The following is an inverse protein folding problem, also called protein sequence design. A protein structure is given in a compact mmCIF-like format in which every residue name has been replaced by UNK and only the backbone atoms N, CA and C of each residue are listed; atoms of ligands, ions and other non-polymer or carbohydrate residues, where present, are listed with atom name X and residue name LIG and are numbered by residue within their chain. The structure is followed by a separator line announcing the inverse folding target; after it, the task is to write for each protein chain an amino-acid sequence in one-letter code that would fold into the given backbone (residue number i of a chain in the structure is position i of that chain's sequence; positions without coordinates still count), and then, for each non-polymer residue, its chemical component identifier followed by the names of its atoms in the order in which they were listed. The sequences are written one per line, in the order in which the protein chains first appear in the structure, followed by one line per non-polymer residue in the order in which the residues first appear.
data_IF_098607599187
#
_entry.id   IF_098607599187
#
_cell.length_a   1.000
_cell.length_b   1.000
_cell.length_c   1.000
_cell.angle_alpha   90.00
_cell.angle_beta   90.00
_cell.angle_gamma   90.00
#
_symmetry.space_group_name_H-M   'P 1'
#
loop_
_entity.id
_entity.type
_entity.pdbx_description
1 polymer ?
#
# COMPACT_ATOMS: atom_id res chain seq x y z
N UNK A 1 -27.41 24.58 -5.80
CA UNK A 1 -26.42 23.36 -5.89
C UNK A 1 -25.73 23.67 -4.94
N UNK A 2 -25.27 22.65 -3.98
CA UNK A 2 -24.58 21.68 -3.23
C UNK A 2 -22.96 21.60 -3.65
N UNK A 3 -22.24 21.54 -2.78
CA UNK A 3 -20.42 21.42 -3.16
C UNK A 3 -19.98 20.02 -3.57
N UNK A 4 -21.00 19.56 -3.37
CA UNK A 4 -20.83 17.53 -3.51
C UNK A 4 -20.72 17.38 -4.86
N UNK A 5 -21.16 18.58 -5.96
CA UNK A 5 -21.59 17.43 -7.37
C UNK A 5 -20.28 18.02 -8.41
N UNK A 6 -19.11 18.68 -7.64
CA UNK A 6 -17.62 19.11 -8.30
C UNK A 6 -16.96 18.04 -8.38
N UNK A 7 -16.69 16.94 -7.03
CA UNK A 7 -15.42 16.16 -7.70
C UNK A 7 -15.82 14.61 -7.66
N UNK A 8 -15.44 14.10 -8.85
CA UNK A 8 -16.29 13.03 -9.09
C UNK A 8 -15.67 11.66 -8.69
N UNK A 9 -14.52 11.30 -7.96
CA UNK A 9 -13.62 10.29 -7.48
C UNK A 9 -13.19 10.53 -6.69
N UNK A 10 -13.37 12.01 -5.95
CA UNK A 10 -12.05 11.24 -4.11
C UNK A 10 -12.73 10.24 -3.45
N UNK A 11 -11.24 9.07 -3.95
CA UNK A 11 -11.23 7.72 -3.35
C UNK A 11 -11.36 7.93 -1.75
N UNK A 12 -12.39 7.63 -1.01
CA UNK A 12 -11.85 7.69 -0.02
C UNK A 12 -10.76 7.14 0.56
N UNK A 13 -9.82 7.71 1.32
CA UNK A 13 -8.94 7.91 2.24
C UNK A 13 -8.83 6.13 3.28
N UNK A 14 -7.73 5.88 2.45
CA UNK A 14 -7.50 4.28 3.19
C UNK A 14 -7.01 4.49 4.54
N UNK A 15 -7.98 4.22 5.33
CA UNK A 15 -8.02 4.87 7.05
C UNK A 15 -7.93 2.96 8.06
N UNK A 16 -7.93 2.33 6.75
CA UNK A 16 -7.80 1.07 7.93
C UNK A 16 -6.85 0.03 6.90
N UNK A 17 -5.90 -0.46 7.92
CA UNK A 17 -4.68 -1.18 7.63
C UNK A 17 -5.05 -2.85 6.61
N UNK A 18 -5.08 -2.55 5.63
CA UNK A 18 -5.44 -3.83 4.94
C UNK A 18 -4.89 -5.76 5.63
N UNK A 19 -3.70 -5.79 6.12
CA UNK A 19 -3.53 -7.01 6.58
C UNK A 19 -4.35 -7.44 8.24
N UNK A 20 -4.71 -6.17 9.54
CA UNK A 20 -4.99 -6.22 10.52
C UNK A 20 -6.49 -5.60 10.72
N UNK A 21 -6.51 -5.00 9.65
CA UNK A 21 -8.08 -4.52 10.23
C UNK A 21 -8.14 -3.05 11.12
N UNK A 22 -7.15 -2.50 11.44
CA UNK A 22 -6.49 -1.50 12.80
C UNK A 22 -6.94 -0.22 12.14
N UNK A 23 -7.58 0.79 12.51
CA UNK A 23 -7.32 1.98 12.52
C UNK A 23 -6.38 2.61 11.99
N UNK A 24 -6.10 3.47 11.06
CA UNK A 24 -4.93 4.53 10.19
C UNK A 24 -5.07 5.47 10.63
N UNK A 25 -6.25 6.01 11.49
CA UNK A 25 -6.57 7.53 11.79
C UNK A 25 -5.09 8.15 12.94
N UNK A 26 -4.95 9.51 13.08
CA UNK A 26 -3.69 8.97 14.00
C UNK A 26 -2.58 8.51 13.72
N UNK A 27 -2.41 7.98 13.07
CA UNK A 27 -1.50 6.53 13.03
C UNK A 27 -0.29 6.90 11.46
N UNK A 28 0.62 6.06 11.69
CA UNK A 28 1.53 6.30 10.83
C UNK A 28 1.48 5.08 9.84
N UNK A 29 0.93 5.36 8.61
CA UNK A 29 0.68 4.47 7.74
C UNK A 29 1.69 4.18 6.14
N UNK A 30 1.69 3.74 6.00
CA UNK A 30 2.38 3.43 4.47
C UNK A 30 2.09 2.55 3.04
N UNK A 31 2.30 2.93 2.32
CA UNK A 31 1.45 2.25 0.92
C UNK A 31 2.78 1.11 0.78
N UNK A 32 2.39 0.12 0.35
CA UNK A 32 3.38 -0.66 0.25
C UNK A 32 2.70 -1.76 -1.45
N UNK A 33 3.83 -1.48 -2.39
CA UNK A 33 3.98 -2.11 -3.45
C UNK A 33 4.13 -3.95 -3.30
N UNK A 34 4.19 -4.76 -4.07
CA UNK A 34 4.23 -6.13 -3.88
C UNK A 34 4.60 -6.16 -5.55
N UNK A 35 5.29 -6.00 -5.88
CA UNK A 35 6.46 -6.38 -7.25
C UNK A 35 6.59 -7.64 -7.92
N UNK A 36 6.01 -8.65 -8.29
CA UNK A 36 6.08 -9.76 -8.60
C UNK A 36 7.62 -10.06 -9.37
N UNK A 37 8.66 -11.09 -8.65
CA UNK A 37 9.98 -11.77 -9.35
C UNK A 37 9.41 -12.83 -9.68
N UNK A 38 10.33 -13.30 -10.67
CA UNK A 38 10.53 -14.65 -11.49
C UNK A 38 11.81 -14.68 -11.70
N UNK A 39 12.44 -15.92 -11.46
CA UNK A 39 14.17 -15.91 -11.56
C UNK A 39 15.09 -15.58 -10.96
N UNK A 40 14.54 -14.55 -9.77
CA UNK A 40 15.12 -13.63 -9.09
C UNK A 40 14.94 -12.24 -9.65
N UNK A 41 14.70 -12.13 -10.45
CA UNK A 41 13.97 -10.95 -11.49
C UNK A 41 12.73 -10.15 -11.53
N UNK A 42 12.53 -8.74 -11.30
CA UNK A 42 11.51 -8.33 -11.62
C UNK A 42 10.63 -8.67 -12.79
N UNK A 43 9.83 -9.15 -12.67
CA UNK A 43 8.75 -9.47 -13.96
C UNK A 43 8.25 -8.25 -14.58
N UNK A 44 8.63 -7.78 -15.66
CA UNK A 44 7.78 -6.85 -16.38
C UNK A 44 6.63 -7.04 -17.66
N UNK A 45 5.82 -6.38 -17.66
CA UNK A 45 4.61 -6.23 -19.40
C UNK A 45 4.94 -4.93 -20.00
N UNK A 46 4.97 -5.00 -21.04
CA UNK A 46 5.56 -4.22 -21.44
C UNK A 46 6.60 -2.82 -21.05
N UNK A 47 8.07 -3.82 -20.63
CA UNK A 47 8.63 -2.79 -19.90
C UNK A 47 8.31 -2.24 -18.62
N UNK A 48 6.98 -2.28 -18.03
CA UNK A 48 6.01 -1.72 -17.08
C UNK A 48 6.79 -2.72 -15.80
N UNK A 49 6.96 -2.65 -14.42
CA UNK A 49 7.23 -3.56 -13.40
C UNK A 49 5.78 -4.38 -12.93
N UNK A 50 5.37 -5.72 -12.90
CA UNK A 50 4.35 -6.09 -12.67
C UNK A 50 3.98 -6.20 -10.76
N UNK A 51 3.23 -5.60 -10.90
CA UNK A 51 2.51 -5.03 -9.37
C UNK A 51 1.66 -5.93 -9.35
N UNK A 52 1.68 -6.90 -8.31
CA UNK A 52 0.53 -7.82 -7.80
C UNK A 52 -0.48 -7.11 -7.22
N UNK A 53 0.18 -6.58 -5.96
CA UNK A 53 -0.61 -5.84 -5.07
C UNK A 53 -0.42 -4.29 -4.88
N UNK A 54 -1.07 -2.94 -4.45
CA UNK A 54 -0.83 -1.82 -3.63
C UNK A 54 -1.69 -1.99 -2.32
N UNK A 55 -1.43 -1.98 -1.17
CA UNK A 55 -2.35 -1.92 -0.08
C UNK A 55 -1.66 -0.87 0.74
N UNK A 56 -2.15 -0.69 1.70
CA UNK A 56 -1.81 0.46 2.83
C UNK A 56 -1.51 0.17 4.25
N UNK A 57 -0.90 -0.25 4.86
CA UNK A 57 -0.94 -1.15 5.92
C UNK A 57 -0.71 -0.05 7.46
N UNK A 58 -0.38 -0.23 8.50
CA UNK A 58 0.10 0.17 9.28
C UNK A 58 1.82 -0.24 9.26
N UNK A 59 2.46 0.82 10.97
CA UNK A 59 3.73 0.39 10.49
C UNK A 59 4.44 -0.94 11.23
N UNK A 60 3.62 -1.60 11.83
CA UNK A 60 3.91 -2.48 12.34
C UNK A 60 3.49 -4.28 11.63
N UNK A 61 2.25 -3.83 11.13
CA UNK A 61 2.36 -4.73 9.37
C UNK A 61 3.04 -4.51 8.11
N UNK A 62 3.85 -3.19 8.69
CA UNK A 62 4.62 -2.55 7.38
C UNK A 62 6.00 -3.57 7.41
N UNK A 63 6.49 -3.82 8.43
CA UNK A 63 7.83 -4.54 9.14
C UNK A 63 8.09 -5.67 9.07
N UNK A 64 6.40 -6.21 9.15
CA UNK A 64 6.53 -7.81 8.94
C UNK A 64 6.58 -8.33 7.66
N UNK A 65 5.84 -7.61 7.01
CA UNK A 65 5.76 -7.20 5.44
C UNK A 65 7.43 -7.54 4.81
N UNK A 66 7.71 -6.80 5.24
CA UNK A 66 9.29 -6.28 4.83
C UNK A 66 10.20 -7.18 5.89
N UNK A 67 10.23 -7.97 6.83
CA UNK A 67 10.91 -8.89 7.55
C UNK A 67 10.45 -10.45 7.07
N UNK A 68 9.46 -10.58 6.24
CA UNK A 68 8.87 -12.05 5.58
C UNK A 68 9.78 -12.53 4.45
N UNK A 69 10.16 -13.76 4.80
CA UNK A 69 11.30 -14.08 4.09
C UNK A 69 10.27 -14.64 2.15
N UNK A 70 9.26 -15.34 2.62
CA UNK A 70 8.54 -15.98 1.59
C UNK A 70 8.25 -14.56 1.23
N UNK A 71 7.45 -13.69 1.11
CA UNK A 71 7.04 -12.24 0.79
C UNK A 71 8.86 -12.04 -0.20
N UNK A 72 9.75 -12.04 0.34
CA UNK A 72 10.71 -11.52 -0.11
C UNK A 72 11.55 -12.28 -1.11
N UNK A 73 11.30 -13.34 -1.15
CA UNK A 73 11.57 -14.57 -2.38
C UNK A 73 10.41 -14.63 -3.65
N UNK A 74 9.31 -14.18 -3.22
CA UNK A 74 8.42 -14.30 -4.28
C UNK A 74 7.94 -12.55 -5.08
N UNK A 75 8.54 -11.41 -3.97
CA UNK A 75 8.15 -10.26 -4.17
C UNK A 75 9.61 -9.57 -4.14
N UNK A 76 9.67 -8.04 -5.08
CA UNK A 76 10.34 -7.18 -4.07
C UNK A 76 9.01 -6.13 -3.88
N UNK A 77 9.63 -5.79 -2.77
CA UNK A 77 8.67 -4.99 -1.41
C UNK A 77 8.95 -3.44 -1.93
N UNK A 78 8.75 -2.65 -2.02
CA UNK A 78 8.54 -1.14 -2.07
C UNK A 78 7.47 -1.12 -1.46
N UNK A 79 8.08 0.91 -1.14
CA UNK A 79 6.95 1.46 0.20
C UNK A 79 7.64 2.78 0.01
N UNK A 80 6.11 3.10 0.46
CA UNK A 80 6.09 4.54 1.03
C UNK A 80 5.45 5.09 2.39
N UNK A 81 6.14 5.85 3.05
CA UNK A 81 4.88 6.53 4.46
C UNK A 81 4.46 8.12 3.36
N UNK A 82 3.03 7.68 4.12
CA UNK A 82 2.01 8.38 3.49
C UNK A 82 1.71 9.50 4.93
N UNK A 83 0.92 10.61 4.40
CA UNK A 83 0.83 11.51 5.27
C UNK A 83 -0.14 11.00 6.67
N UNK A 84 -0.24 11.31 7.69
CA UNK A 84 -1.02 10.38 8.87
C UNK A 84 -2.69 11.36 8.40
N UNK A 85 -3.12 10.84 8.45
CA UNK A 85 -5.09 11.11 8.52
C UNK A 85 -5.12 11.95 10.09
N UNK A 86 -5.72 12.89 9.82
CA UNK A 86 -5.79 13.81 10.94
C UNK A 86 -7.86 14.10 10.70
N UNK A 87 -8.70 14.02 11.91
CA UNK A 87 -10.25 14.77 11.20
C UNK A 87 -9.83 16.32 11.84
N UNK A 88 -9.86 17.01 11.16
CA UNK A 88 -9.60 18.35 11.31
C UNK A 88 -11.20 18.68 11.19
#
# INVERSE_FOLDING_TARGET
MSLLERIPYLLPPKDTCWVCGRSLWGQPRYKVWLIVKEGGRIKRVCGIPLVYRAVVVCESCWRKILGDERVRERFRVKYRKLKTLRLD
#
